data_IF_583554926722
#
_entry.id   IF_583554926722
#
_cell.length_a   1.000
_cell.length_b   1.000
_cell.length_c   1.000
_cell.angle_alpha   90.00
_cell.angle_beta   90.00
_cell.angle_gamma   90.00
#
_symmetry.space_group_name_H-M   'P 1'
#
loop_
_entity.id
_entity.type
_entity.pdbx_description
1 polymer ?
#
# COMPACT_ATOMS: atom_id res chain seq x y z
N UNK A 1 -30.11 -0.31 -11.55
CA UNK A 1 -29.45 -0.20 -11.63
C UNK A 1 -28.80 1.14 -10.54
N UNK A 2 -28.80 1.89 -10.09
CA UNK A 2 -28.29 2.78 -8.77
C UNK A 2 -28.24 1.65 -7.81
N UNK A 3 -28.79 1.04 -7.65
CA UNK A 3 -28.97 0.08 -6.40
C UNK A 3 -27.70 -0.77 -6.51
N UNK A 4 -27.09 -1.50 -7.70
CA UNK A 4 -25.76 -1.84 -7.47
C UNK A 4 -24.54 -1.01 -6.70
N UNK A 5 -24.38 0.43 -7.08
CA UNK A 5 -23.76 0.98 -6.37
C UNK A 5 -24.08 1.37 -4.69
N UNK A 6 -24.66 0.97 -4.75
CA UNK A 6 -25.58 1.47 -3.54
C UNK A 6 -24.91 -0.05 -2.49
N UNK A 7 -25.21 -0.97 -3.13
CA UNK A 7 -24.83 -1.90 -2.55
C UNK A 7 -23.81 -2.72 -1.75
N UNK A 8 -22.71 -2.17 -2.67
CA UNK A 8 -21.15 -2.06 -2.39
C UNK A 8 -20.38 -1.02 -2.24
N UNK A 9 -20.09 -0.78 -1.03
CA UNK A 9 -19.19 0.04 -0.51
C UNK A 9 -17.72 0.38 -1.40
N UNK A 10 -17.59 1.81 -1.66
CA UNK A 10 -16.14 1.69 -1.97
C UNK A 10 -14.84 1.25 -1.13
N UNK A 11 -14.09 0.72 -2.32
CA UNK A 11 -13.23 0.05 -1.52
C UNK A 11 -12.38 1.08 -0.69
N UNK A 12 -12.11 2.48 -0.83
CA UNK A 12 -11.62 3.19 -0.36
C UNK A 12 -12.47 4.19 0.44
N UNK A 13 -13.67 3.78 0.92
CA UNK A 13 -14.80 4.63 1.68
C UNK A 13 -14.11 4.62 2.86
N UNK A 14 -14.10 6.01 4.12
CA UNK A 14 -13.29 6.13 4.99
C UNK A 14 -12.14 6.37 5.25
N UNK A 15 -11.30 6.28 4.05
CA UNK A 15 -9.87 6.27 3.91
C UNK A 15 -9.21 8.22 3.86
N UNK A 16 -8.86 8.46 4.39
CA UNK A 16 -8.49 10.12 4.59
C UNK A 16 -7.38 10.07 3.34
N UNK A 17 -7.35 11.45 2.95
CA UNK A 17 -6.00 11.80 2.09
C UNK A 17 -4.69 12.61 2.99
N UNK A 18 -5.77 13.28 4.09
CA UNK A 18 -4.89 14.11 4.87
C UNK A 18 -4.53 13.67 6.17
N UNK A 19 -4.41 12.36 6.78
CA UNK A 19 -4.44 11.58 7.64
C UNK A 19 -2.85 12.15 8.52
N UNK A 20 -2.43 12.61 9.71
CA UNK A 20 -0.83 12.93 9.66
C UNK A 20 -0.21 11.47 10.43
N UNK A 21 0.75 10.89 9.82
CA UNK A 21 1.43 9.66 10.20
C UNK A 21 2.73 9.72 10.12
N UNK A 22 2.96 10.43 10.15
CA UNK A 22 4.57 10.95 10.03
C UNK A 22 5.26 10.24 11.32
N UNK A 23 4.33 10.35 12.84
CA UNK A 23 5.06 9.79 13.76
C UNK A 23 4.58 8.10 13.48
N UNK A 24 4.12 7.59 12.97
CA UNK A 24 3.98 6.19 12.59
C UNK A 24 5.23 5.49 11.93
N UNK A 25 6.11 6.57 10.82
CA UNK A 25 6.97 5.48 10.03
C UNK A 25 8.01 5.66 11.08
N UNK A 26 8.63 4.35 9.99
CA UNK A 26 10.44 4.86 10.47
C UNK A 26 11.15 5.21 9.43
N UNK A 27 12.56 4.76 9.84
CA UNK A 27 13.35 4.85 8.59
C UNK A 27 13.77 6.28 7.75
N UNK A 28 13.36 7.63 8.64
CA UNK A 28 13.51 8.52 7.43
C UNK A 28 11.71 8.84 6.80
N UNK A 29 11.03 8.44 7.44
CA UNK A 29 9.87 8.37 6.83
C UNK A 29 9.44 6.74 6.05
N UNK A 30 9.91 6.33 5.35
CA UNK A 30 10.07 5.46 4.87
C UNK A 30 9.47 3.73 4.59
N UNK A 31 9.15 3.54 5.90
CA UNK A 31 9.01 2.31 6.26
C UNK A 31 7.63 2.51 8.02
N UNK A 32 6.91 1.42 7.47
CA UNK A 32 6.15 1.49 8.77
C UNK A 32 6.29 -0.13 9.26
N UNK A 33 5.63 -0.25 10.54
CA UNK A 33 5.22 -1.65 10.89
C UNK A 33 4.21 -1.57 11.79
N UNK A 34 3.37 -1.93 11.89
CA UNK A 34 2.22 -2.08 12.66
C UNK A 34 2.21 -2.37 13.74
N UNK A 35 1.40 -1.53 15.15
CA UNK A 35 1.75 -1.95 16.20
C UNK A 35 1.73 -3.89 16.25
N UNK A 36 2.05 -4.60 17.17
CA UNK A 36 2.14 -6.04 16.97
C UNK A 36 2.46 -6.88 16.46
N UNK A 37 3.17 -5.91 15.26
CA UNK A 37 3.78 -7.27 14.26
C UNK A 37 5.18 -6.88 15.09
N UNK A 38 6.37 -7.49 14.80
CA UNK A 38 7.59 -8.26 14.58
C UNK A 38 8.30 -6.47 14.11
N UNK A 39 9.18 -5.90 15.02
CA UNK A 39 9.44 -4.74 14.71
C UNK A 39 10.51 -4.67 13.68
N UNK A 40 11.17 -5.78 13.50
CA UNK A 40 12.14 -5.82 11.79
C UNK A 40 11.44 -6.17 10.92
N UNK A 41 9.80 -6.49 10.97
CA UNK A 41 9.11 -6.80 9.63
C UNK A 41 9.59 -6.10 8.68
N UNK A 42 9.66 -4.65 8.59
CA UNK A 42 9.82 -4.05 7.17
C UNK A 42 11.12 -3.92 6.72
N UNK A 43 12.44 -3.83 7.63
CA UNK A 43 13.54 -4.44 6.86
C UNK A 43 13.46 -5.63 6.65
N UNK A 44 13.08 -6.88 6.98
CA UNK A 44 12.97 -8.11 5.92
C UNK A 44 12.04 -7.81 4.56
N UNK A 45 11.29 -7.57 4.82
CA UNK A 45 10.32 -7.00 3.74
C UNK A 45 11.34 -6.59 2.68
N UNK A 46 11.97 -5.62 3.25
CA UNK A 46 12.75 -5.01 2.09
C UNK A 46 13.99 -6.06 1.04
N UNK A 47 14.45 -6.73 2.57
CA UNK A 47 15.65 -7.85 2.36
C UNK A 47 15.10 -9.05 1.04
N UNK A 48 13.64 -8.81 1.08
CA UNK A 48 13.06 -10.10 -0.27
C UNK A 48 12.57 -11.49 0.75
N UNK A 49 12.03 -11.31 2.14
CA UNK A 49 11.70 -12.62 2.97
C UNK A 49 10.38 -12.93 2.15
N UNK A 50 9.88 -12.13 1.78
CA UNK A 50 8.44 -12.76 1.21
C UNK A 50 8.58 -12.32 -0.51
N UNK A 51 8.32 -13.26 -1.27
CA UNK A 51 8.41 -13.29 -2.82
C UNK A 51 6.98 -12.13 -3.06
N UNK A 52 7.43 -11.12 -3.89
CA UNK A 52 5.96 -10.61 -4.34
C UNK A 52 5.12 -11.44 -5.22
N UNK A 53 4.15 -11.15 -5.12
CA UNK A 53 2.82 -11.49 -6.02
C UNK A 53 2.73 -10.46 -6.53
N UNK A 54 2.22 -9.78 -6.83
CA UNK A 54 1.19 -8.72 -7.36
C UNK A 54 2.41 -6.82 -7.35
N UNK A 55 1.85 -6.50 -8.30
CA UNK A 55 2.24 -5.02 -8.64
C UNK A 55 1.47 -4.42 -9.15
N UNK A 56 1.17 -2.67 -8.55
CA UNK A 56 0.34 -2.01 -9.20
C UNK A 56 1.42 -0.45 -9.52
N UNK A 57 0.85 -0.09 -10.47
CA UNK A 57 1.80 1.21 -11.05
C UNK A 57 0.73 2.59 -11.30
N UNK A 58 0.92 3.64 -10.48
CA UNK A 58 -0.18 4.40 -10.04
C UNK A 58 0.26 5.50 -11.30
N UNK A 59 1.18 5.36 -12.33
CA UNK A 59 1.68 6.06 -12.97
C UNK A 59 0.01 7.08 -14.16
N UNK A 60 0.40 8.50 -13.73
CA UNK A 60 -0.65 8.97 -14.62
C UNK A 60 -2.05 9.12 -13.81
N UNK A 61 -2.01 8.47 -12.75
CA UNK A 61 -3.65 8.47 -11.87
C UNK A 61 -3.45 9.80 -10.73
N UNK A 62 -5.06 10.37 -10.80
CA UNK A 62 -4.92 11.50 -10.01
C UNK A 62 -5.29 10.99 -9.03
N UNK A 63 -4.92 11.92 -7.88
CA UNK A 63 -4.97 11.52 -6.28
C UNK A 63 -6.31 10.45 -5.91
N UNK A 64 -7.61 10.75 -6.31
CA UNK A 64 -9.04 9.85 -6.18
C UNK A 64 -8.47 8.64 -6.85
N UNK A 65 -8.18 8.53 -8.14
CA UNK A 65 -7.96 7.66 -8.86
C UNK A 65 -6.93 6.27 -8.49
N UNK A 66 -6.23 7.36 -8.02
CA UNK A 66 -4.69 6.48 -7.00
C UNK A 66 -4.96 5.73 -5.56
N UNK A 67 -6.34 6.51 -5.22
CA UNK A 67 -6.54 6.11 -3.83
C UNK A 67 -7.52 5.02 -4.02
N UNK A 68 -8.24 4.70 -5.06
CA UNK A 68 -9.18 3.88 -5.26
C UNK A 68 -8.64 2.75 -5.73
N UNK A 69 -7.73 2.99 -6.51
CA UNK A 69 -6.69 1.77 -7.27
C UNK A 69 -6.03 0.91 -6.31
N UNK A 70 -5.24 1.47 -5.27
CA UNK A 70 -4.35 1.01 -4.36
C UNK A 70 -5.78 0.44 -3.79
N UNK A 71 -6.48 0.76 -2.98
CA UNK A 71 -7.61 -0.05 -1.83
C UNK A 71 -8.03 -0.96 -2.53
N UNK A 72 -8.61 -1.03 -3.71
CA UNK A 72 -8.94 -1.96 -4.40
C UNK A 72 -8.68 -2.91 -4.53
N UNK A 73 -6.77 -2.65 -5.03
CA UNK A 73 -6.30 -3.49 -6.02
C UNK A 73 -5.50 -4.56 -4.07
N UNK A 74 -5.59 -3.82 -3.42
CA UNK A 74 -5.23 -4.34 -1.74
C UNK A 74 -6.33 -5.61 -1.85
N UNK A 75 -7.70 -5.61 -2.04
CA UNK A 75 -8.61 -5.80 -1.56
C UNK A 75 -8.28 -7.32 -2.58
N UNK A 76 -8.36 -7.07 -3.94
CA UNK A 76 -8.43 -8.05 -4.80
C UNK A 76 -7.24 -9.08 -4.41
N UNK A 77 -5.92 -8.44 -3.55
CA UNK A 77 -4.81 -9.02 -3.39
C UNK A 77 -5.24 -10.13 -2.11
N UNK A 78 -5.57 -9.83 -1.15
CA UNK A 78 -6.79 -10.28 0.23
C UNK A 78 -7.11 -11.13 -0.38
N UNK A 79 -8.15 -11.13 -1.34
CA UNK A 79 -8.62 -12.34 -1.95
C UNK A 79 -8.18 -13.69 -2.45
N UNK A 80 -6.92 -13.20 -3.25
CA UNK A 80 -6.35 -14.00 -3.51
C UNK A 80 -4.95 -14.84 -2.56
N UNK A 81 -4.88 -14.55 -1.38
CA UNK A 81 -4.24 -14.71 -0.39
C UNK A 81 -2.51 -14.14 -1.10
N UNK A 82 -2.40 -13.15 -1.70
CA UNK A 82 -1.52 -12.53 -2.07
C UNK A 82 -0.47 -11.68 -1.30
N UNK A 83 0.58 -12.03 -0.14
CA UNK A 83 1.23 -11.48 0.95
C UNK A 83 1.56 -9.69 0.71
N UNK A 84 3.14 -10.50 -0.25
CA UNK A 84 3.50 -9.64 -0.46
C UNK A 84 3.18 -8.81 -2.30
N UNK A 85 3.32 -7.11 -2.12
CA UNK A 85 2.72 -6.29 -2.90
C UNK A 85 3.79 -5.77 -3.09
N UNK A 86 3.80 -4.81 -4.24
CA UNK A 86 4.46 -3.52 -4.76
C UNK A 86 3.94 -2.88 -5.37
N UNK A 87 4.10 -1.44 -4.56
CA UNK A 87 3.19 -0.41 -5.45
C UNK A 87 4.03 0.69 -6.18
N UNK A 88 3.72 0.87 -7.57
CA UNK A 88 4.74 1.93 -7.86
C UNK A 88 4.21 3.51 -8.15
N UNK A 89 4.67 4.19 -7.22
CA UNK A 89 4.04 5.72 -7.45
C UNK A 89 5.39 6.36 -7.99
N UNK A 90 6.39 6.15 -8.38
CA UNK A 90 7.08 7.19 -8.93
C UNK A 90 8.38 7.74 -8.22
N UNK A 91 9.25 8.50 -8.88
CA UNK A 91 10.20 9.05 -7.57
C UNK A 91 10.13 10.71 -7.67
N UNK A 92 9.13 11.17 -8.01
CA UNK A 92 8.85 12.37 -8.03
C UNK A 92 9.75 13.32 -8.91
N UNK A 93 9.95 13.02 -10.03
CA UNK A 93 10.76 13.94 -11.02
C UNK A 93 10.03 13.79 -12.36
N UNK A 94 8.49 13.44 -12.30
CA UNK A 94 7.92 13.96 -12.95
C UNK A 94 7.02 15.28 -12.98
N UNK A 95 7.09 15.41 -14.64
CA UNK A 95 6.68 16.75 -14.80
C UNK A 95 5.38 18.02 -14.74
N UNK A 96 4.77 16.44 -14.01
CA UNK A 96 3.39 17.11 -13.78
C UNK A 96 3.57 17.51 -12.03
N UNK A 97 4.38 17.10 -11.50
CA UNK A 97 4.26 17.19 -10.04
C UNK A 97 3.42 16.63 -9.65
N UNK A 98 2.97 15.61 -10.05
CA UNK A 98 1.60 14.86 -9.33
C UNK A 98 2.67 13.32 -8.42
N UNK A 99 3.54 13.02 -9.07
CA UNK A 99 4.42 12.09 -8.58
C UNK A 99 4.76 12.34 -6.79
N UNK A 100 5.56 13.08 -6.50
CA UNK A 100 5.48 13.49 -4.99
C UNK A 100 4.45 13.01 -4.35
N UNK A 101 3.25 13.90 -4.38
CA UNK A 101 2.01 13.81 -4.21
C UNK A 101 1.57 12.79 -4.21
N UNK A 102 1.65 11.67 -4.79
CA UNK A 102 1.37 9.96 -4.95
C UNK A 102 2.04 9.65 -3.77
N UNK A 103 3.49 9.68 -3.84
CA UNK A 103 4.47 9.17 -2.77
C UNK A 103 3.38 9.01 -1.19
N UNK A 104 3.44 10.47 -1.08
CA UNK A 104 2.94 10.47 0.25
C UNK A 104 1.70 10.22 0.63
N UNK A 105 0.67 10.11 -0.26
CA UNK A 105 -0.15 9.78 -0.11
C UNK A 105 -0.93 8.51 0.14
N UNK A 106 0.50 7.63 -0.78
CA UNK A 106 0.12 6.31 -1.09
C UNK A 106 0.47 5.42 0.85
N UNK A 107 1.46 6.00 1.14
CA UNK A 107 1.80 5.61 2.66
C UNK A 107 0.28 6.36 3.56
N UNK A 108 0.38 7.57 3.27
CA UNK A 108 -0.96 7.92 4.26
C UNK A 108 -2.25 6.90 4.41
N UNK A 109 -2.61 6.39 3.07
CA UNK A 109 -3.80 5.62 2.48
C UNK A 109 -2.83 4.21 3.03
N UNK A 110 -1.76 3.31 2.96
CA UNK A 110 -1.87 1.94 3.39
C UNK A 110 -1.78 2.23 5.24
N UNK A 111 -1.20 3.14 5.87
CA UNK A 111 -1.04 3.05 7.15
C UNK A 111 -2.84 2.79 7.48
N UNK A 112 -3.79 3.38 6.95
CA UNK A 112 -5.42 3.10 7.22
C UNK A 112 -6.02 2.29 7.27
N UNK A 113 -5.21 0.88 6.33
CA UNK A 113 -5.70 -0.01 5.96
C UNK A 113 -5.32 -0.99 6.81
N UNK A 114 -6.06 -1.72 8.10
CA UNK A 114 -5.97 -2.47 8.64
C UNK A 114 -5.32 -3.95 8.19
N UNK A 115 -5.22 -4.14 6.64
CA UNK A 115 -4.82 -5.41 6.32
C UNK A 115 -3.49 -5.03 6.13
N UNK A 116 -3.30 -4.16 6.48
CA UNK A 116 -1.19 -3.94 6.35
C UNK A 116 -0.51 -3.75 7.67
N UNK A 117 0.19 -5.19 6.94
CA UNK A 117 1.14 -5.26 8.10
C UNK A 117 2.31 -4.09 8.20
N UNK A 118 2.66 -3.81 7.32
CA UNK A 118 4.19 -3.05 7.20
C UNK A 118 4.56 -2.66 5.69
N UNK A 119 4.56 -1.84 5.79
CA UNK A 119 5.44 -1.57 4.23
C UNK A 119 6.99 -0.76 4.59
N UNK A 120 7.77 -0.91 3.37
CA UNK A 120 9.50 -0.39 3.20
C UNK A 120 9.24 0.50 2.22
N UNK A 121 10.29 1.33 1.29
CA UNK A 121 10.47 1.37 0.54
C UNK A 121 11.11 0.41 -0.22
N UNK A 122 11.34 0.37 -1.60
CA UNK A 122 11.72 -0.98 -2.28
C UNK A 122 13.34 -0.96 -2.40
N UNK A 123 14.23 -1.87 -2.44
CA UNK A 123 15.31 -1.71 -2.88
C UNK A 123 15.94 -1.15 -4.51
N UNK A 124 16.65 -0.62 -4.39
CA UNK A 124 17.00 -0.01 -5.70
C UNK A 124 16.98 -1.08 -6.77
N UNK A 125 16.94 -2.10 -6.89
CA UNK A 125 16.80 -2.96 -7.81
C UNK A 125 15.31 -3.04 -8.55
N UNK A 126 14.33 -2.86 -7.08
CA UNK A 126 12.75 -2.60 -7.33
C UNK A 126 12.58 -1.54 -7.64
N UNK A 127 12.88 -0.81 -7.67
CA UNK A 127 12.44 0.79 -7.71
C UNK A 127 12.84 2.08 -7.14
N UNK A 128 13.99 1.22 -5.89
CA UNK A 128 13.86 2.62 -5.25
C UNK A 128 13.16 3.27 -4.77
N UNK A 129 13.79 4.62 -4.54
CA UNK A 129 12.21 5.79 -3.67
C UNK A 129 11.00 5.73 -4.70
N UNK A 130 10.76 4.79 -5.74
CA UNK A 130 9.74 5.21 -6.41
C UNK A 130 9.03 4.27 -6.26
N UNK A 131 8.99 2.93 -5.66
CA UNK A 131 7.77 1.69 -5.29
C UNK A 131 8.10 1.80 -3.84
N UNK A 132 6.93 1.18 -3.16
CA UNK A 132 6.47 0.90 -1.86
C UNK A 132 6.56 -0.87 -1.85
N UNK A 133 7.07 -1.76 -0.83
CA UNK A 133 6.84 -3.09 -0.84
C UNK A 133 5.95 -2.94 0.78
N UNK A 134 4.55 -3.73 0.39
CA UNK A 134 4.07 -3.48 0.96
C UNK A 134 3.52 -5.43 2.03
N UNK A 135 3.44 -5.92 2.97
CA UNK A 135 3.03 -6.70 3.31
C UNK A 135 1.67 -6.77 4.45
N UNK A 136 1.27 -7.78 3.65
CA UNK A 136 -0.24 -8.05 3.73
C UNK A 136 -1.02 -8.99 4.96
N UNK A 137 -1.47 -8.41 5.78
CA UNK A 137 -2.27 -10.04 6.60
C UNK A 137 -2.15 -11.24 5.76
N UNK A 138 -1.97 -12.40 6.02
CA UNK A 138 -2.57 -13.64 5.52
C UNK A 138 -3.60 -13.89 6.04
N UNK A 139 -4.82 -14.24 4.63
CA UNK A 139 -5.87 -14.80 5.03
C UNK A 139 -6.29 -15.81 5.54
N UNK A 140 -7.35 -15.95 6.49
CA UNK A 140 -7.58 -17.06 7.49
C UNK A 140 -7.73 -18.05 6.78
N UNK A 141 -6.73 -19.25 7.12
CA UNK A 141 -6.62 -20.24 6.61
C UNK A 141 -7.92 -20.69 7.12
N UNK A 142 -8.02 -20.54 8.15
CA UNK A 142 -9.40 -20.99 8.91
C UNK A 142 -10.76 -20.97 7.92
N UNK A 143 -10.48 -19.56 7.25
CA UNK A 143 -11.43 -19.02 6.77
C UNK A 143 -11.89 -20.89 5.92
N UNK A 144 -11.29 -21.37 5.73
CA UNK A 144 -11.86 -22.68 5.39
C UNK A 144 -11.71 -23.73 5.84
N UNK A 145 -12.10 -23.83 6.20
CA UNK A 145 -12.71 -24.75 6.47
C UNK A 145 -12.68 -25.37 6.56
#
# INVERSE_FOLDING_TARGET
AAALGEAAPRADAGVSDASDIGALLTDGGTAYVRAGVAPDTARNLKRGQWRGGAGLDLHGLRVEQARHAVLSFLDECLEHGIRCVRIVHGKGYGSQGLEPVLKDKARTWLVQKADVLAFSEAPERGGGAGALLVLLRQAEAGGRP
#
